data_IF_899203735744
#
_entry.id   IF_899203735744
#
_cell.length_a   1.000
_cell.length_b   1.000
_cell.length_c   1.000
_cell.angle_alpha   90.00
_cell.angle_beta   90.00
_cell.angle_gamma   90.00
#
_symmetry.space_group_name_H-M   'P 1'
#
loop_
_entity.id
_entity.type
_entity.pdbx_description
1 polymer ?
#
# COMPACT_ATOMS: atom_id res chain seq x y z
N UNK A 1 19.77 11.84 -7.12
CA UNK A 1 19.39 10.27 -7.85
C UNK A 1 18.20 9.74 -6.89
N UNK A 2 17.38 9.27 -7.26
CA UNK A 2 16.01 8.95 -7.34
C UNK A 2 16.46 7.29 -6.91
N UNK A 3 15.91 6.90 -5.38
CA UNK A 3 16.33 5.21 -5.44
C UNK A 3 14.83 3.97 -6.18
N UNK A 4 15.12 3.26 -6.33
CA UNK A 4 14.24 2.69 -7.22
C UNK A 4 13.68 1.84 -5.85
N UNK A 5 12.22 1.42 -5.93
CA UNK A 5 11.30 0.06 -5.04
C UNK A 5 11.91 -1.13 -6.27
N UNK A 6 12.16 -1.86 -5.82
CA UNK A 6 12.03 -3.54 -6.54
C UNK A 6 11.25 -4.94 -5.69
N UNK A 7 10.71 -5.44 -6.71
CA UNK A 7 9.89 -6.03 -6.06
C UNK A 7 10.81 -7.48 -5.49
N UNK A 8 10.83 -7.94 -4.18
CA UNK A 8 11.31 -8.99 -3.28
C UNK A 8 10.23 -10.25 -3.45
N UNK A 9 9.48 -11.23 -4.18
CA UNK A 9 9.05 -11.90 -4.12
C UNK A 9 9.60 -13.10 -3.19
N UNK A 10 11.43 -13.43 -3.20
CA UNK A 10 11.69 -13.96 -2.81
C UNK A 10 11.87 -13.86 -1.53
N UNK A 11 11.76 -12.70 -0.85
CA UNK A 11 12.07 -12.24 0.74
C UNK A 11 13.34 -12.05 0.88
N UNK A 12 14.32 -11.95 0.25
CA UNK A 12 16.03 -11.90 0.35
C UNK A 12 16.94 -10.87 0.11
N UNK A 13 16.32 -10.15 -0.26
CA UNK A 13 17.15 -8.83 -0.72
C UNK A 13 17.82 -7.91 0.44
N UNK A 14 18.55 -7.96 0.53
CA UNK A 14 19.10 -6.91 1.91
C UNK A 14 18.35 -5.70 1.77
N UNK A 15 18.53 -5.00 2.96
CA UNK A 15 17.77 -3.95 3.16
C UNK A 15 16.47 -3.49 4.23
N UNK A 16 15.95 -2.45 3.68
CA UNK A 16 14.42 -2.10 4.36
C UNK A 16 13.48 -3.03 3.60
N UNK A 17 12.51 -3.38 3.77
CA UNK A 17 11.47 -3.84 3.17
C UNK A 17 10.13 -3.34 3.21
N UNK A 18 9.06 -3.63 2.56
CA UNK A 18 7.64 -2.78 3.14
C UNK A 18 6.97 -4.15 2.62
N UNK A 19 5.75 -4.48 2.52
CA UNK A 19 4.31 -5.28 2.26
C UNK A 19 3.14 -4.57 1.75
N UNK A 20 2.83 -4.96 0.63
CA UNK A 20 1.47 -4.66 -0.19
C UNK A 20 0.88 -5.86 -0.89
N UNK A 21 -0.73 -5.61 -0.59
CA UNK A 21 -1.48 -6.47 -1.48
C UNK A 21 -0.83 -6.01 -3.00
N UNK A 22 -0.73 -7.43 -3.47
CA UNK A 22 -0.95 -7.60 -4.91
C UNK A 22 -2.56 -7.08 -5.83
N UNK A 23 -2.37 -5.69 -5.45
CA UNK A 23 -3.86 -4.75 -5.57
C UNK A 23 -3.90 -3.24 -6.36
N UNK A 24 -4.28 -3.19 -7.23
CA UNK A 24 -4.45 -1.78 -8.18
C UNK A 24 -4.49 -0.78 -7.16
N UNK A 25 -5.55 -0.76 -6.35
CA UNK A 25 -6.06 0.07 -5.54
C UNK A 25 -5.32 0.19 -3.73
N UNK A 26 -4.76 -0.85 -3.83
CA UNK A 26 -4.09 -0.76 -2.55
C UNK A 26 -2.38 -0.02 -2.76
N UNK A 27 -1.62 -0.70 -3.92
CA UNK A 27 -1.01 0.27 -4.57
C UNK A 27 -0.73 1.86 -4.62
N UNK A 28 -2.73 1.98 -5.29
CA UNK A 28 -2.57 3.56 -5.38
C UNK A 28 -2.65 4.31 -4.18
N UNK A 29 -3.26 3.61 -3.33
CA UNK A 29 -3.48 4.25 -2.20
C UNK A 29 -1.92 4.40 -1.08
N UNK A 30 -0.98 3.56 -1.72
CA UNK A 30 0.42 3.40 -0.93
C UNK A 30 1.13 4.65 -1.67
N UNK A 31 1.24 4.85 -3.25
CA UNK A 31 1.48 6.04 -3.59
C UNK A 31 1.13 7.39 -3.04
N UNK A 32 -0.31 7.37 -3.23
CA UNK A 32 -1.00 8.92 -2.82
C UNK A 32 -0.97 9.56 -1.32
N UNK A 33 -0.35 8.52 -0.14
CA UNK A 33 0.01 8.41 1.10
C UNK A 33 1.58 8.67 1.45
N UNK A 34 2.61 8.58 0.30
CA UNK A 34 3.78 8.09 0.05
C UNK A 34 4.43 7.43 0.78
N UNK A 35 3.82 6.27 0.97
CA UNK A 35 4.08 4.93 1.97
C UNK A 35 5.78 4.19 1.90
N UNK A 36 6.15 4.34 0.66
CA UNK A 36 7.01 3.34 -0.11
C UNK A 36 8.36 4.34 0.82
N UNK A 37 8.54 5.42 0.32
CA UNK A 37 9.66 6.83 1.05
C UNK A 37 9.67 6.50 2.68
N UNK A 38 8.24 6.43 3.29
CA UNK A 38 8.15 6.41 4.69
C UNK A 38 8.98 4.75 5.01
N UNK A 39 8.10 4.10 4.73
CA UNK A 39 8.81 2.78 4.86
C UNK A 39 10.11 2.13 4.53
N UNK A 40 10.22 2.77 3.64
CA UNK A 40 11.62 2.40 3.62
C UNK A 40 12.88 3.42 4.13
N UNK A 41 12.30 4.13 4.43
CA UNK A 41 13.11 5.32 5.12
C UNK A 41 13.96 6.31 4.25
N UNK A 42 13.65 6.10 2.73
CA UNK A 42 14.14 7.10 1.38
C UNK A 42 14.16 8.35 1.78
N UNK A 43 15.10 9.37 1.16
CA UNK A 43 14.95 10.53 1.24
C UNK A 43 14.85 10.83 0.33
N UNK A 44 13.32 11.03 -0.45
CA UNK A 44 12.71 11.95 -1.47
C UNK A 44 11.69 10.79 -1.77
N UNK A 45 11.67 11.23 -3.41
CA UNK A 45 10.67 10.88 -4.38
C UNK A 45 11.57 9.07 -4.67
N UNK A 46 10.71 7.89 -4.90
CA UNK A 46 11.03 6.37 -5.14
C UNK A 46 10.26 6.09 -6.71
N UNK A 47 11.42 5.54 -7.59
CA UNK A 47 10.57 4.86 -8.56
C UNK A 47 10.29 3.45 -8.31
N UNK A 48 8.27 3.33 -7.82
CA UNK A 48 7.80 2.17 -8.39
C UNK A 48 7.53 1.49 -9.02
N UNK A 49 7.60 2.30 -10.50
CA UNK A 49 7.35 1.41 -11.66
C UNK A 49 7.41 -0.01 -11.61
N UNK A 50 8.70 -0.39 -11.19
CA UNK A 50 8.57 -2.06 -11.31
C UNK A 50 7.42 -2.57 -10.44
N UNK A 51 6.58 -1.78 -9.29
CA UNK A 51 6.02 -2.64 -8.61
C UNK A 51 4.55 -2.46 -9.07
N UNK A 52 4.20 -1.73 -9.52
CA UNK A 52 3.09 -1.18 -10.86
C UNK A 52 2.94 -2.46 -11.86
N UNK A 53 4.03 -2.84 -12.55
CA UNK A 53 3.82 -3.69 -13.67
C UNK A 53 3.81 -5.04 -13.09
N UNK A 54 4.44 -5.23 -11.36
CA UNK A 54 4.52 -6.46 -11.19
C UNK A 54 2.68 -6.88 -10.77
N UNK A 55 2.19 -5.43 -9.80
CA UNK A 55 1.17 -5.66 -9.08
C UNK A 55 -0.06 -5.64 -10.22
N UNK A 56 0.07 -5.00 -11.58
CA UNK A 56 -0.57 -5.05 -13.26
C UNK A 56 -0.55 -6.97 -12.96
N UNK A 57 0.62 -7.68 -13.01
CA UNK A 57 0.65 -8.64 -12.90
C UNK A 57 -0.26 -9.95 -12.17
N UNK A 58 0.30 -9.64 -11.12
CA UNK A 58 -0.24 -10.50 -10.15
C UNK A 58 -1.58 -10.37 -9.25
N UNK A 59 -2.20 -9.52 -10.05
CA UNK A 59 -3.84 -9.84 -9.39
C UNK A 59 -4.32 -10.40 -10.86
N UNK A 60 -4.21 -10.76 -11.78
CA UNK A 60 -4.19 -11.68 -12.78
C UNK A 60 -4.61 -13.34 -12.49
N UNK A 61 -3.54 -13.28 -11.86
CA UNK A 61 -3.01 -14.76 -11.22
C UNK A 61 -3.46 -15.72 -9.84
N UNK A 62 -4.97 -14.53 -10.05
CA UNK A 62 -5.72 -14.89 -8.63
C UNK A 62 -5.43 -15.25 -6.87
N UNK A 63 -4.36 -14.66 -6.74
CA UNK A 63 -4.12 -14.05 -5.16
C UNK A 63 -5.03 -13.35 -4.35
N UNK A 64 -6.01 -14.11 -4.04
CA UNK A 64 -6.70 -13.50 -3.47
C UNK A 64 -6.02 -13.33 -1.99
N UNK A 65 -6.19 -12.19 -1.14
CA UNK A 65 -6.97 -11.91 -0.34
C UNK A 65 -6.59 -10.42 -0.18
N UNK A 66 -7.46 -9.68 -0.04
CA UNK A 66 -8.01 -8.26 0.51
C UNK A 66 -9.24 -8.15 1.24
N UNK A 67 -9.54 -8.60 2.19
CA UNK A 67 -10.74 -8.03 2.93
C UNK A 67 -10.98 -6.87 2.95
N UNK A 68 -12.34 -6.54 2.62
CA UNK A 68 -12.72 -5.00 2.49
C UNK A 68 -12.04 -4.33 3.10
N UNK A 69 -12.34 -2.58 2.73
CA UNK A 69 -11.87 -1.61 3.46
C UNK A 69 -13.12 -1.80 4.62
N UNK A 70 -12.88 -2.10 6.22
CA UNK A 70 -13.49 -1.55 7.20
C UNK A 70 -13.85 -0.49 7.40
N UNK A 71 -15.01 -0.57 7.78
CA UNK A 71 -15.53 0.76 7.36
C UNK A 71 -15.40 1.64 8.34
N UNK A 72 -15.08 3.03 7.55
CA UNK A 72 -14.87 4.26 9.01
C UNK A 72 -16.32 4.19 9.57
N UNK A 73 -16.32 3.92 10.87
CA UNK A 73 -17.40 4.12 12.07
C UNK A 73 -17.68 5.64 12.22
N UNK A 74 -18.37 6.04 11.46
CA UNK A 74 -18.69 7.31 12.04
C UNK A 74 -19.28 7.55 13.37
N UNK A 75 -18.23 8.20 14.22
CA UNK A 75 -18.44 8.42 15.33
C UNK A 75 -19.86 9.18 15.62
N UNK A 76 -21.15 9.24 15.48
CA UNK A 76 -22.51 9.68 15.17
C UNK A 76 -23.10 8.88 16.85
N UNK A 77 -22.86 9.57 18.02
CA UNK A 77 -23.48 9.35 18.89
C UNK A 77 -24.72 10.49 19.00
N UNK A 78 -26.06 10.30 19.15
CA UNK A 78 -26.74 11.24 19.07
C UNK A 78 -27.26 11.99 20.40
N UNK A 79 -27.08 13.32 20.21
CA UNK A 79 -27.20 14.39 21.50
C UNK A 79 -28.64 14.30 21.51
N UNK A 80 -28.49 13.52 22.99
CA UNK A 80 -30.21 13.43 23.92
C UNK A 80 -30.68 14.55 23.86
N UNK A 81 -31.65 15.05 23.17
CA UNK A 81 -32.30 16.94 23.80
C UNK A 81 -32.97 16.21 25.30
N UNK A 82 -32.68 16.65 26.28
CA UNK A 82 -33.33 17.07 27.60
C UNK A 82 -34.87 18.06 27.32
N UNK A 83 -35.98 17.26 28.52
CA UNK A 83 -36.46 18.00 28.68
C UNK A 83 -36.42 19.22 29.73
#
# INVERSE_FOLDING_TARGET
MVGRVVVDGRRRLPGRGAWLHPDPDCLAKAERRRAFPRALRAPGALDVREVREYVAHATHHGAGTSPAPRGTKEAGRPVMSQP
#
